data_IF_301076347176
#
_entry.id   IF_301076347176
#
_cell.length_a   1.000
_cell.length_b   1.000
_cell.length_c   1.000
_cell.angle_alpha   90.00
_cell.angle_beta   90.00
_cell.angle_gamma   90.00
#
_symmetry.space_group_name_H-M   'P 1'
#
loop_
_entity.id
_entity.type
_entity.pdbx_description
1 polymer ?
#
# COMPACT_ATOMS: atom_id res chain seq x y z
N UNK A 1 -3.27 42.22 77.39
CA UNK A 1 -2.57 42.74 76.66
C UNK A 1 -1.72 41.47 75.65
N UNK A 2 -1.75 40.52 76.22
CA UNK A 2 -0.82 39.35 75.86
C UNK A 2 -1.80 38.44 75.05
N UNK A 3 -3.15 39.07 74.45
CA UNK A 3 -3.42 37.82 73.91
C UNK A 3 -3.80 38.13 72.46
N UNK A 4 -3.34 39.97 72.18
CA UNK A 4 -3.84 39.66 70.26
C UNK A 4 -2.72 39.90 69.56
N UNK A 5 -1.36 39.37 69.98
CA UNK A 5 -0.05 38.94 69.34
C UNK A 5 -0.27 37.48 68.56
N UNK A 6 -0.87 36.47 69.36
CA UNK A 6 -0.85 35.48 68.84
C UNK A 6 -1.47 34.93 67.75
N UNK A 7 -2.87 35.42 67.73
CA UNK A 7 -3.54 35.10 66.21
C UNK A 7 -3.37 35.52 64.62
N UNK A 8 -1.87 36.59 65.25
CA UNK A 8 -1.61 37.14 63.66
C UNK A 8 -0.66 36.90 63.21
N UNK A 9 0.23 35.65 63.76
CA UNK A 9 1.35 35.00 63.19
C UNK A 9 0.37 33.18 63.36
N UNK A 10 -0.52 32.73 63.79
CA UNK A 10 -1.12 31.69 62.95
C UNK A 10 -1.87 32.17 61.69
N UNK A 11 -2.45 33.51 61.95
CA UNK A 11 -3.14 33.43 60.24
C UNK A 11 -1.83 33.77 58.74
N UNK A 12 -0.74 34.79 59.36
CA UNK A 12 0.42 34.55 58.35
C UNK A 12 1.00 33.14 58.11
N UNK A 13 1.16 32.09 58.86
CA UNK A 13 1.89 31.31 58.95
C UNK A 13 0.02 30.18 57.91
N UNK A 14 -0.22 30.72 57.99
CA UNK A 14 -1.70 29.79 56.56
C UNK A 14 -1.97 29.90 56.11
N UNK A 15 -1.82 31.25 55.52
CA UNK A 15 -1.66 32.20 54.25
C UNK A 15 -0.63 31.34 53.35
N UNK A 16 0.42 31.58 54.03
CA UNK A 16 1.82 30.84 53.26
C UNK A 16 2.01 29.39 53.13
N UNK A 17 1.27 28.63 53.78
CA UNK A 17 1.09 27.35 53.13
C UNK A 17 0.15 27.02 52.51
N UNK A 18 -1.12 28.08 52.39
CA UNK A 18 -1.87 28.06 51.55
C UNK A 18 -1.27 28.59 50.28
N UNK A 19 -0.40 29.49 49.94
CA UNK A 19 0.06 29.97 48.26
C UNK A 19 0.93 28.99 48.48
N UNK A 20 1.94 28.76 49.45
CA UNK A 20 2.66 26.73 48.78
C UNK A 20 1.95 26.01 48.60
N UNK A 21 1.06 25.85 48.41
CA UNK A 21 0.27 24.60 47.92
C UNK A 21 -1.01 24.98 46.63
N UNK A 22 -0.89 26.27 46.49
CA UNK A 22 -1.53 26.77 45.17
C UNK A 22 -0.07 27.20 44.31
N UNK A 23 0.87 26.77 44.65
CA UNK A 23 1.89 26.61 43.61
C UNK A 23 2.54 25.46 42.94
N UNK A 24 2.55 24.57 43.87
CA UNK A 24 2.56 23.42 43.53
C UNK A 24 1.57 22.50 42.81
N UNK A 25 0.64 22.73 42.41
CA UNK A 25 -0.19 22.22 41.21
C UNK A 25 -0.65 22.99 39.78
N UNK A 26 0.78 23.41 39.85
CA UNK A 26 1.38 23.67 38.05
C UNK A 26 1.09 21.61 37.84
N UNK A 27 0.14 21.27 37.21
CA UNK A 27 0.07 20.32 36.31
C UNK A 27 1.14 20.02 35.39
N UNK A 28 1.56 19.71 35.32
CA UNK A 28 2.90 19.14 34.26
C UNK A 28 1.78 17.95 33.23
N UNK A 29 0.67 19.12 32.49
CA UNK A 29 0.33 18.42 31.80
C UNK A 29 1.65 17.72 30.72
N UNK A 30 1.92 16.66 31.33
CA UNK A 30 2.46 15.71 30.04
C UNK A 30 2.17 16.24 28.84
N UNK A 31 2.00 16.93 27.69
CA UNK A 31 1.97 17.31 26.66
C UNK A 31 1.72 15.89 26.35
N UNK A 32 0.91 14.55 26.05
CA UNK A 32 0.82 13.31 25.14
C UNK A 32 1.62 13.57 24.10
N UNK A 33 3.08 13.32 23.82
CA UNK A 33 3.37 12.94 22.28
C UNK A 33 2.51 13.09 21.50
N UNK A 34 2.13 13.74 20.35
CA UNK A 34 0.98 13.66 19.62
C UNK A 34 1.70 12.60 19.05
N UNK A 35 0.50 11.52 18.48
CA UNK A 35 1.25 10.09 17.74
C UNK A 35 0.50 10.41 16.61
N UNK A 36 0.93 9.80 15.67
CA UNK A 36 0.30 9.75 14.00
C UNK A 36 -0.04 7.91 14.03
N UNK A 37 -0.81 7.31 13.94
CA UNK A 37 -1.23 5.92 13.14
C UNK A 37 -1.48 6.08 11.88
N UNK A 38 -0.55 5.57 11.42
CA UNK A 38 -0.66 4.96 9.48
C UNK A 38 -0.45 3.75 9.63
N UNK A 39 -1.65 3.13 8.70
CA UNK A 39 -2.13 1.64 8.23
C UNK A 39 -1.78 1.72 6.72
N UNK A 40 -0.53 0.87 6.02
CA UNK A 40 0.03 0.85 5.09
C UNK A 40 0.82 -0.17 4.88
N UNK A 41 1.39 -0.73 3.56
CA UNK A 41 2.05 -1.83 3.18
C UNK A 41 3.08 -1.78 4.01
N UNK A 42 4.07 -3.19 4.35
CA UNK A 42 4.67 -3.14 5.00
C UNK A 42 6.46 -2.42 3.43
N UNK A 43 7.33 -2.07 4.36
CA UNK A 43 8.32 -1.21 3.87
C UNK A 43 8.05 -0.12 2.85
N UNK A 44 6.78 0.56 2.59
CA UNK A 44 6.71 1.55 1.96
C UNK A 44 6.65 2.81 2.62
N UNK A 45 7.59 2.77 3.50
CA UNK A 45 7.81 4.47 3.89
C UNK A 45 9.38 4.46 4.41
N UNK A 46 9.97 5.77 3.59
CA UNK A 46 11.66 5.34 4.16
C UNK A 46 11.51 6.02 5.66
N UNK A 47 12.80 4.92 6.73
CA UNK A 47 12.80 5.86 7.89
C UNK A 47 13.43 7.28 7.74
N UNK A 48 14.45 7.72 7.21
CA UNK A 48 14.64 9.23 7.06
C UNK A 48 13.84 9.97 6.78
N UNK A 49 12.37 9.52 5.89
CA UNK A 49 11.58 10.75 5.43
C UNK A 49 10.77 10.74 7.10
N UNK A 50 10.22 9.14 8.04
CA UNK A 50 9.39 9.58 9.36
C UNK A 50 9.98 10.22 10.14
N UNK A 51 11.68 10.77 10.42
CA UNK A 51 12.43 11.01 10.89
C UNK A 51 12.32 12.82 10.62
N UNK A 52 12.60 13.29 9.81
CA UNK A 52 12.20 14.33 9.65
C UNK A 52 11.09 14.83 9.15
N UNK A 53 9.87 13.95 9.17
CA UNK A 53 8.78 14.50 9.77
C UNK A 53 8.61 14.49 11.47
N UNK A 54 8.99 14.05 11.89
CA UNK A 54 9.35 14.00 13.61
C UNK A 54 10.51 15.11 14.00
N UNK A 55 11.36 15.41 13.51
CA UNK A 55 12.38 16.49 14.00
C UNK A 55 11.57 17.76 13.43
N UNK A 56 11.00 17.84 12.23
CA UNK A 56 10.06 18.99 11.92
C UNK A 56 8.82 19.37 12.67
N UNK A 57 8.43 18.20 13.45
CA UNK A 57 6.96 18.73 14.06
C UNK A 57 6.78 18.53 15.95
N UNK A 58 7.70 17.55 15.78
CA UNK A 58 7.64 16.85 17.21
C UNK A 58 6.44 15.73 17.40
N UNK A 59 6.22 15.54 16.23
CA UNK A 59 4.94 13.98 16.22
C UNK A 59 5.70 13.15 15.37
N UNK A 60 5.26 12.24 16.44
CA UNK A 60 5.72 10.44 15.88
C UNK A 60 4.34 10.06 15.05
N UNK A 61 5.30 8.95 14.14
CA UNK A 61 4.49 8.12 13.31
C UNK A 61 4.70 6.89 14.07
N UNK A 62 3.48 6.39 14.32
CA UNK A 62 3.50 4.34 14.58
C UNK A 62 2.92 3.79 13.39
N UNK A 63 3.72 3.43 12.91
CA UNK A 63 3.64 2.44 11.27
C UNK A 63 2.91 0.52 11.67
N UNK A 64 1.84 0.62 10.92
CA UNK A 64 0.92 -0.85 11.33
C UNK A 64 1.04 -1.05 10.06
N UNK A 65 0.91 -2.69 9.64
CA UNK A 65 1.47 -2.94 8.27
C UNK A 65 -0.42 -3.71 8.05
N UNK A 66 -0.34 -3.98 6.57
CA UNK A 66 -1.18 -5.50 6.13
C UNK A 66 -0.12 -5.73 4.85
N UNK A 67 -0.91 -6.54 4.33
CA UNK A 67 -0.24 -7.60 3.32
C UNK A 67 -1.67 -8.41 2.46
N UNK A 68 -2.16 -8.10 2.85
CA UNK A 68 -3.87 -8.31 1.91
C UNK A 68 -4.76 -7.15 1.46
N UNK A 69 -5.39 -6.44 0.12
CA UNK A 69 -6.34 -5.77 0.34
C UNK A 69 -7.73 -5.89 1.04
N UNK A 70 -7.94 -7.04 0.66
CA UNK A 70 -9.06 -7.77 0.75
C UNK A 70 -9.01 -8.21 2.40
N UNK A 71 -8.29 -8.24 3.01
CA UNK A 71 -8.10 -8.37 4.64
C UNK A 71 -8.49 -6.62 5.27
N UNK A 72 -7.49 -5.52 4.74
CA UNK A 72 -7.85 -4.79 5.10
C UNK A 72 -9.31 -4.14 4.69
N UNK A 73 -9.69 -3.99 3.52
CA UNK A 73 -11.02 -3.55 3.98
C UNK A 73 -11.86 -4.48 4.41
N UNK A 74 -11.97 -5.62 4.68
CA UNK A 74 -12.96 -6.32 6.01
C UNK A 74 -12.67 -5.36 7.32
N UNK A 75 -11.66 -5.25 7.65
CA UNK A 75 -11.29 -4.57 8.92
C UNK A 75 -12.06 -3.38 9.06
N UNK A 76 -12.03 -2.72 7.74
CA UNK A 76 -12.52 -0.84 7.51
C UNK A 76 -14.41 -1.28 7.52
N UNK A 77 -15.12 -2.96 6.66
CA UNK A 77 -16.23 -3.05 7.43
C UNK A 77 -16.81 -3.47 8.55
N UNK A 78 -16.15 -3.84 9.31
CA UNK A 78 -16.21 -4.52 10.24
C UNK A 78 -16.04 -3.53 11.43
N UNK A 79 -15.24 -2.53 11.59
CA UNK A 79 -14.62 -2.06 12.53
C UNK A 79 -15.42 -0.47 13.15
N UNK A 80 -16.11 -0.65 13.55
CA UNK A 80 -17.47 1.37 13.95
C UNK A 80 -16.34 2.21 14.17
N UNK A 81 -14.90 1.92 14.32
CA UNK A 81 -13.67 3.05 14.87
C UNK A 81 -12.54 2.57 14.17
N UNK A 82 -12.44 2.70 13.14
CA UNK A 82 -10.82 2.85 12.75
C UNK A 82 -10.02 3.33 13.95
N UNK A 83 -8.50 2.53 13.94
CA UNK A 83 -7.72 3.02 15.09
C UNK A 83 -6.62 3.42 14.94
N UNK A 84 -7.19 3.88 13.13
CA UNK A 84 -5.91 4.57 12.36
C UNK A 84 -6.10 6.32 11.95
N UNK A 85 -5.40 6.91 11.86
CA UNK A 85 -5.23 8.14 11.36
C UNK A 85 -5.50 8.24 10.06
N UNK A 86 -4.31 7.75 9.81
CA UNK A 86 -4.13 7.46 7.93
C UNK A 86 -4.38 6.21 7.42
N UNK A 87 -4.88 5.90 6.10
CA UNK A 87 -4.54 4.57 5.67
C UNK A 87 -4.40 4.40 4.21
N UNK A 88 -3.70 3.64 3.61
CA UNK A 88 -3.47 3.16 2.03
C UNK A 88 -4.22 2.38 1.54
N UNK A 89 -4.97 2.93 0.62
CA UNK A 89 -6.21 1.88 0.14
C UNK A 89 -5.68 1.87 -1.67
N UNK A 90 -6.01 0.81 -1.91
CA UNK A 90 -6.57 0.88 -3.90
C UNK A 90 -7.18 1.80 -3.87
N UNK A 91 -6.99 2.49 -5.33
CA UNK A 91 -8.32 3.48 -5.63
C UNK A 91 -9.69 3.07 -5.40
N UNK A 92 -10.05 2.34 -5.95
CA UNK A 92 -11.53 1.51 -5.88
C UNK A 92 -12.12 1.35 -4.26
N UNK A 93 -11.36 0.82 -3.34
CA UNK A 93 -11.14 0.77 -2.02
C UNK A 93 -11.39 2.59 -1.59
N UNK A 94 -10.51 3.23 -2.09
CA UNK A 94 -10.65 4.89 -1.44
C UNK A 94 -11.96 5.56 -1.68
N UNK A 95 -12.37 5.35 -3.13
CA UNK A 95 -13.89 5.88 -3.67
C UNK A 95 -14.61 5.16 -2.93
N UNK A 96 -14.70 3.77 -2.68
CA UNK A 96 -16.15 3.17 -2.07
C UNK A 96 -16.26 3.51 -0.31
N UNK A 97 -15.30 3.87 0.43
CA UNK A 97 -15.42 4.13 1.86
C UNK A 97 -15.43 5.81 1.71
N UNK A 98 -14.87 6.53 0.84
CA UNK A 98 -15.11 7.91 0.52
C UNK A 98 -16.31 8.15 0.51
N UNK A 99 -17.52 7.61 -0.48
CA UNK A 99 -18.78 7.35 -0.12
C UNK A 99 -20.14 7.34 0.60
N UNK A 100 -19.05 6.82 1.44
CA UNK A 100 -19.64 6.78 3.02
C UNK A 100 -19.29 7.43 4.06
N UNK A 101 -18.35 8.82 3.72
CA UNK A 101 -17.80 9.88 4.37
C UNK A 101 -16.91 9.10 5.45
N UNK A 102 -15.98 8.33 5.46
CA UNK A 102 -15.04 7.24 6.07
C UNK A 102 -13.65 8.42 6.52
N UNK A 103 -13.65 9.10 5.11
CA UNK A 103 -12.89 10.33 4.89
C UNK A 103 -12.65 11.37 4.85
N UNK A 104 -11.52 12.46 5.31
CA UNK A 104 -11.56 13.52 5.03
C UNK A 104 -11.73 14.34 3.77
N UNK A 105 -12.32 15.00 3.30
CA UNK A 105 -11.48 16.28 1.87
C UNK A 105 -10.63 16.37 2.05
N UNK A 106 -9.83 16.39 0.76
CA UNK A 106 -8.33 16.33 0.75
C UNK A 106 -7.59 17.49 -0.63
N UNK A 107 -8.64 17.68 -0.68
CA UNK A 107 -8.47 18.98 -1.95
C UNK A 107 -7.93 20.06 -1.94
N UNK A 108 -8.00 20.69 -0.50
CA UNK A 108 -7.47 21.76 0.01
C UNK A 108 -5.63 21.55 0.16
N UNK A 109 -5.41 20.48 0.37
CA UNK A 109 -3.56 20.30 0.54
C UNK A 109 -3.15 21.24 -0.26
N UNK A 110 -2.28 21.35 -0.23
CA UNK A 110 -0.92 22.94 -0.80
C UNK A 110 -0.36 22.06 -1.99
N UNK A 111 0.48 20.97 -1.69
CA UNK A 111 1.04 20.05 -2.16
C UNK A 111 0.58 18.82 -3.41
N UNK A 112 -0.76 18.83 -3.35
CA UNK A 112 -1.35 17.98 -3.95
C UNK A 112 -1.67 18.13 -5.37
N UNK A 113 -1.60 19.64 -6.02
CA UNK A 113 -0.97 19.89 -7.23
C UNK A 113 0.48 19.44 -7.64
N UNK A 114 1.29 18.72 -7.04
CA UNK A 114 2.48 18.49 -7.11
C UNK A 114 2.29 16.94 -7.96
N UNK A 115 1.17 16.57 -8.26
CA UNK A 115 1.20 15.05 -8.29
C UNK A 115 0.24 15.20 -9.82
N UNK A 116 0.51 14.14 -10.56
CA UNK A 116 -0.06 14.10 -12.00
C UNK A 116 -1.85 13.92 -11.78
N UNK A 117 -2.35 14.09 -12.97
CA UNK A 117 -4.02 14.36 -12.80
C UNK A 117 -4.40 13.31 -13.16
N UNK A 118 -3.88 12.11 -13.91
CA UNK A 118 -4.60 11.07 -14.25
C UNK A 118 -4.24 10.02 -12.72
N UNK A 119 -3.44 10.27 -11.55
CA UNK A 119 -3.35 9.70 -10.62
C UNK A 119 -4.63 10.25 -9.24
N UNK A 120 -4.55 11.99 -9.30
CA UNK A 120 -5.52 12.73 -8.49
C UNK A 120 -6.56 11.80 -9.21
N UNK A 121 -7.21 11.72 -10.44
CA UNK A 121 -8.50 11.14 -10.66
C UNK A 121 -8.69 9.78 -10.04
N UNK A 122 -7.96 9.25 -10.31
CA UNK A 122 -7.68 7.70 -9.88
C UNK A 122 -8.04 7.82 -8.29
N UNK A 123 -7.09 8.59 -7.02
CA UNK A 123 -7.86 8.55 -5.85
C UNK A 123 -9.06 9.23 -5.26
N UNK A 124 -9.09 10.38 -6.32
CA UNK A 124 -10.46 11.08 -6.15
C UNK A 124 -10.23 12.28 -5.12
N UNK A 125 -10.95 12.82 -4.37
CA UNK A 125 -11.16 14.25 -3.48
C UNK A 125 -11.04 13.79 -2.16
N UNK A 126 -10.99 12.59 -1.86
CA UNK A 126 -10.87 11.98 -0.07
C UNK A 126 -9.72 11.22 0.38
N UNK A 127 -8.89 11.33 -0.79
CA UNK A 127 -7.81 10.55 -1.06
C UNK A 127 -6.33 11.25 -1.80
N UNK A 128 -5.01 11.06 -1.67
CA UNK A 128 -4.09 11.38 -2.68
C UNK A 128 -3.27 10.24 -2.92
N UNK A 129 -2.91 10.30 -4.00
CA UNK A 129 -1.83 9.41 -4.45
C UNK A 129 -0.57 9.04 -3.98
N UNK A 130 -0.08 8.19 -3.38
CA UNK A 130 0.85 8.15 -2.99
C UNK A 130 2.28 6.92 -3.82
N UNK A 131 2.06 6.35 -4.18
CA UNK A 131 3.22 5.37 -5.02
C UNK A 131 2.14 4.56 -6.21
N UNK A 132 2.45 4.26 -7.19
CA UNK A 132 1.77 4.09 -8.27
C UNK A 132 2.70 2.80 -9.40
N UNK A 133 1.76 1.73 -9.82
CA UNK A 133 2.74 0.88 -10.61
C UNK A 133 1.94 0.08 -11.33
N UNK A 134 2.96 -1.11 -12.20
CA UNK A 134 2.22 -2.09 -12.86
C UNK A 134 2.31 -3.30 -11.99
N UNK A 135 0.91 -4.51 -12.96
CA UNK A 135 1.07 -5.62 -12.52
C UNK A 135 1.79 -6.32 -13.25
N UNK A 136 2.78 -7.33 -13.29
CA UNK A 136 3.66 -8.34 -14.11
C UNK A 136 4.59 -9.61 -14.04
N UNK A 137 5.61 -10.01 -14.08
CA UNK A 137 6.43 -10.97 -13.75
C UNK A 137 7.75 -10.57 -13.24
N UNK A 138 7.57 -11.08 -11.80
CA UNK A 138 9.36 -10.75 -11.19
C UNK A 138 9.71 -12.41 -11.78
N UNK A 139 10.50 -12.38 -12.00
CA UNK A 139 11.58 -13.79 -12.23
C UNK A 139 12.85 -13.90 -12.34
N UNK A 140 13.60 -15.01 -12.19
CA UNK A 140 14.77 -15.40 -12.08
C UNK A 140 16.01 -15.05 -13.35
N UNK A 141 16.30 -14.46 -14.08
CA UNK A 141 17.06 -13.91 -14.85
C UNK A 141 18.30 -15.45 -15.50
N UNK A 142 18.74 -16.29 -14.30
CA UNK A 142 19.26 -17.15 -14.56
C UNK A 142 18.90 -18.05 -14.99
N UNK A 143 17.31 -18.36 -15.02
CA UNK A 143 16.47 -19.66 -15.32
C UNK A 143 15.64 -19.40 -16.77
N UNK A 144 15.89 -18.23 -17.61
CA UNK A 144 14.73 -18.13 -18.40
C UNK A 144 16.04 -17.28 -19.35
N UNK A 145 16.09 -18.14 -20.57
CA UNK A 145 17.15 -17.32 -21.84
C UNK A 145 16.53 -16.00 -22.07
N UNK A 146 14.97 -15.99 -21.93
CA UNK A 146 14.34 -14.23 -22.24
C UNK A 146 13.57 -14.40 -21.25
N UNK A 147 13.45 -12.94 -21.09
CA UNK A 147 12.48 -12.15 -19.86
C UNK A 147 11.13 -12.71 -20.60
N UNK A 148 10.20 -13.31 -19.47
CA UNK A 148 8.97 -13.67 -19.57
C UNK A 148 7.69 -12.52 -20.32
N UNK A 149 7.16 -12.28 -21.49
CA UNK A 149 6.79 -10.97 -22.09
C UNK A 149 5.14 -11.73 -22.61
N UNK A 150 4.63 -12.84 -21.54
CA UNK A 150 3.07 -13.27 -22.35
C UNK A 150 2.26 -14.01 -20.86
N UNK A 151 1.64 -13.35 -20.95
CA UNK A 151 0.67 -14.03 -19.54
C UNK A 151 0.27 -15.54 -19.80
N UNK A 152 0.51 -16.07 -20.75
CA UNK A 152 0.40 -17.52 -20.26
C UNK A 152 1.27 -18.35 -19.84
N UNK A 153 2.57 -17.76 -19.84
CA UNK A 153 3.77 -18.36 -19.28
C UNK A 153 3.62 -18.64 -17.52
N UNK A 154 3.16 -18.03 -16.99
CA UNK A 154 2.03 -18.23 -15.43
C UNK A 154 1.31 -19.44 -15.57
N UNK A 155 0.53 -19.29 -16.60
CA UNK A 155 -0.93 -20.30 -16.85
C UNK A 155 -0.56 -21.51 -17.61
N UNK A 156 -0.13 -21.05 -18.59
CA UNK A 156 -0.04 -22.90 -19.62
C UNK A 156 2.08 -23.00 -19.25
N UNK A 157 2.17 -23.21 -18.08
CA UNK A 157 3.43 -23.11 -17.06
C UNK A 157 4.38 -24.28 -17.94
N UNK A 158 5.58 -23.84 -18.28
CA UNK A 158 6.51 -24.93 -18.86
C UNK A 158 6.65 -25.89 -18.00
N UNK A 159 6.95 -27.29 -18.03
CA UNK A 159 7.69 -28.30 -17.77
C UNK A 159 8.97 -27.86 -16.61
N UNK A 160 9.83 -26.86 -16.94
CA UNK A 160 11.24 -27.02 -16.43
C UNK A 160 10.48 -25.76 -14.98
N UNK A 161 9.18 -25.31 -15.22
CA UNK A 161 9.02 -23.90 -13.98
C UNK A 161 7.65 -24.32 -13.17
N UNK A 162 6.84 -26.29 -13.49
CA UNK A 162 5.83 -26.31 -13.21
C UNK A 162 6.00 -26.60 -11.27
N UNK A 163 5.40 -26.23 -10.24
CA UNK A 163 5.79 -26.21 -8.73
C UNK A 163 6.45 -24.65 -8.68
N UNK A 164 6.78 -23.88 -9.14
CA UNK A 164 7.88 -22.94 -9.36
C UNK A 164 7.23 -21.63 -9.51
N UNK A 165 5.97 -21.45 -9.92
CA UNK A 165 5.61 -19.81 -10.18
C UNK A 165 4.45 -19.98 -8.92
N UNK A 166 4.69 -18.55 -8.37
CA UNK A 166 3.52 -17.65 -7.62
C UNK A 166 2.59 -16.86 -8.28
N UNK A 167 1.32 -16.95 -7.36
CA UNK A 167 0.60 -16.08 -8.31
C UNK A 167 -0.32 -14.91 -7.05
N UNK A 168 -1.09 -14.20 -7.10
CA UNK A 168 -1.51 -13.30 -6.42
C UNK A 168 -2.69 -13.69 -5.67
N UNK A 169 -3.32 -13.97 -4.77
CA UNK A 169 -4.66 -14.09 -4.20
C UNK A 169 -5.31 -12.81 -4.14
N UNK A 170 -6.12 -12.32 -5.26
CA UNK A 170 -7.02 -11.36 -4.96
C UNK A 170 -8.02 -11.20 -5.93
N UNK A 171 -8.79 -10.50 -5.90
CA UNK A 171 -10.30 -10.49 -6.62
C UNK A 171 -9.92 -10.15 -8.36
N UNK A 172 -9.19 -9.42 -8.62
CA UNK A 172 -8.51 -8.88 -10.10
C UNK A 172 -6.94 -9.66 -10.37
N UNK A 173 -6.51 -9.66 -9.68
CA UNK A 173 -4.69 -10.14 -10.08
C UNK A 173 -4.86 -11.67 -10.29
N UNK A 174 -5.19 -12.27 -9.39
CA UNK A 174 -5.96 -14.11 -9.73
C UNK A 174 -5.67 -14.17 -10.68
N UNK A 175 -7.07 -13.43 -11.15
CA UNK A 175 -7.58 -13.63 -12.53
C UNK A 175 -7.00 -12.93 -13.87
N UNK A 176 -6.09 -11.97 -13.98
CA UNK A 176 -5.88 -11.37 -14.84
C UNK A 176 -4.67 -12.04 -16.07
N UNK A 177 -4.39 -13.03 -15.61
CA UNK A 177 -3.43 -13.59 -16.31
C UNK A 177 -4.22 -14.68 -17.13
N UNK A 178 -5.24 -15.40 -16.74
CA UNK A 178 -6.31 -16.09 -17.35
C UNK A 178 -6.87 -15.39 -18.44
N UNK A 179 -7.32 -13.87 -18.00
CA UNK A 179 -7.91 -13.31 -18.83
C UNK A 179 -7.34 -12.22 -19.78
N UNK A 180 -6.22 -11.84 -19.82
CA UNK A 180 -5.40 -11.59 -20.77
C UNK A 180 -5.48 -12.69 -21.34
N UNK A 181 -5.17 -13.84 -21.55
CA UNK A 181 -4.66 -15.26 -22.70
C UNK A 181 -5.98 -15.23 -23.44
N UNK A 182 -6.99 -14.97 -22.76
CA UNK A 182 -8.58 -14.62 -23.19
C UNK A 182 -8.58 -13.12 -24.15
N UNK A 183 -7.72 -12.67 -24.43
CA UNK A 183 -7.97 -11.07 -24.92
C UNK A 183 -9.30 -10.66 -24.08
N UNK A 184 -9.21 -10.84 -22.79
CA UNK A 184 -10.19 -10.24 -22.35
C UNK A 184 -9.76 -9.02 -21.41
N UNK A 185 -10.69 -7.85 -21.13
CA UNK A 185 -10.54 -6.99 -19.85
C UNK A 185 -10.50 -7.55 -18.38
N UNK A 186 -9.29 -7.43 -18.03
CA UNK A 186 -8.98 -7.60 -16.44
C UNK A 186 -10.52 -7.36 -15.72
N UNK A 187 -10.89 -6.55 -15.58
CA UNK A 187 -12.06 -5.85 -15.10
C UNK A 187 -13.71 -6.17 -15.80
N UNK A 188 -14.00 -7.26 -16.50
CA UNK A 188 -14.66 -7.79 -17.44
C UNK A 188 -16.23 -8.29 -16.68
N UNK A 189 -17.15 -7.85 -17.09
CA UNK A 189 -17.90 -8.47 -16.28
C UNK A 189 -19.01 -9.69 -17.19
N UNK A 190 -18.08 -10.22 -18.09
CA UNK A 190 -18.67 -11.28 -18.96
C UNK A 190 -18.53 -12.29 -17.71
N UNK A 191 -20.08 -13.14 -17.57
CA UNK A 191 -19.69 -14.41 -16.70
C UNK A 191 -19.08 -15.67 -17.58
N UNK A 192 -19.58 -15.45 -18.65
CA UNK A 192 -18.43 -16.74 -19.80
C UNK A 192 -17.25 -16.23 -19.74
N UNK A 193 -16.71 -15.29 -19.78
CA UNK A 193 -15.22 -14.99 -19.72
C UNK A 193 -14.50 -15.54 -18.56
N UNK A 194 -15.45 -15.17 -17.24
CA UNK A 194 -14.49 -15.50 -15.93
C UNK A 194 -14.78 -16.87 -16.53
N UNK A 195 -15.39 -17.71 -16.45
CA UNK A 195 -15.41 -19.46 -17.04
C UNK A 195 -14.54 -20.12 -17.08
N UNK A 196 -14.40 -19.03 -18.38
CA UNK A 196 -13.16 -19.83 -18.94
C UNK A 196 -11.88 -19.43 -18.19
N UNK A 197 -11.81 -18.28 -17.65
CA UNK A 197 -10.39 -17.88 -17.44
C UNK A 197 -10.27 -18.95 -15.89
N UNK A 198 -11.64 -19.11 -14.97
CA UNK A 198 -11.35 -20.34 -14.22
C UNK A 198 -10.71 -21.53 -14.57
N UNK A 199 -11.05 -21.85 -15.87
CA UNK A 199 -11.20 -23.49 -16.55
C UNK A 199 -9.24 -23.31 -16.77
N UNK A 200 -9.10 -22.32 -17.51
CA UNK A 200 -7.27 -21.87 -17.18
C UNK A 200 -6.58 -22.17 -15.88
N UNK A 201 -7.55 -21.30 -15.31
CA UNK A 201 -6.58 -21.26 -13.61
C UNK A 201 -6.99 -22.51 -13.34
N UNK A 202 -7.93 -23.54 -13.07
CA UNK A 202 -8.04 -24.56 -12.83
C UNK A 202 -6.97 -25.78 -13.20
N UNK A 203 -6.77 -25.62 -14.59
CA UNK A 203 -5.51 -26.37 -15.02
C UNK A 203 -4.30 -25.75 -15.26
N UNK A 204 -3.90 -24.86 -14.61
CA UNK A 204 -2.84 -24.61 -14.10
C UNK A 204 -2.00 -25.15 -12.66
N UNK A 205 -3.48 -25.21 -11.83
CA UNK A 205 -3.11 -24.92 -10.11
C UNK A 205 -2.22 -25.94 -9.82
N UNK A 206 -2.91 -27.53 -10.37
CA UNK A 206 -1.74 -28.34 -9.53
C UNK A 206 -0.23 -27.69 -9.76
N UNK A 207 0.32 -26.51 -10.51
CA UNK A 207 1.67 -26.68 -11.17
C UNK A 207 2.11 -24.63 -10.74
N UNK A 208 1.19 -24.53 -9.85
CA UNK A 208 1.13 -23.01 -9.29
C UNK A 208 2.09 -23.49 -7.43
N UNK A 209 3.07 -22.89 -7.08
CA UNK A 209 4.21 -23.00 -5.98
C UNK A 209 3.41 -22.21 -4.84
N UNK A 210 2.66 -21.38 -5.09
CA UNK A 210 1.58 -20.38 -3.77
C UNK A 210 0.75 -19.19 -4.10
N UNK A 211 -0.28 -18.95 -3.65
CA UNK A 211 -0.90 -18.36 -3.92
C UNK A 211 -1.21 -16.49 -2.82
N UNK A 212 0.39 -16.57 -2.23
CA UNK A 212 0.66 -15.66 -1.59
C UNK A 212 1.39 -14.80 -2.20
N UNK A 213 1.15 -13.59 -1.40
CA UNK A 213 2.12 -12.60 -2.11
C UNK A 213 3.66 -12.89 -2.07
N UNK A 214 4.14 -12.70 -3.33
CA UNK A 214 5.60 -12.83 -3.38
C UNK A 214 6.29 -12.51 -2.21
N UNK A 215 6.48 -10.78 -1.85
CA UNK A 215 7.08 -10.99 -0.58
C UNK A 215 7.05 -11.58 0.95
N UNK A 216 5.59 -11.74 0.88
CA UNK A 216 5.17 -12.66 1.98
C UNK A 216 5.58 -13.92 2.22
N UNK A 217 5.56 -14.48 0.72
CA UNK A 217 5.94 -15.93 1.17
C UNK A 217 7.59 -16.11 0.90
N UNK A 218 7.98 -15.04 0.52
CA UNK A 218 9.57 -15.27 0.68
C UNK A 218 10.45 -15.15 2.00
N UNK A 219 9.34 -14.50 2.84
CA UNK A 219 9.43 -13.95 4.07
C UNK A 219 9.27 -15.09 5.29
N UNK A 220 8.17 -15.75 4.71
CA UNK A 220 7.54 -16.71 5.61
C UNK A 220 8.51 -18.60 5.25
N UNK A 221 9.01 -18.65 3.90
CA UNK A 221 10.06 -19.42 3.66
C UNK A 221 11.65 -18.73 3.22
N UNK A 222 12.27 -18.80 3.85
CA UNK A 222 13.38 -18.14 3.92
C UNK A 222 14.56 -18.79 3.35
N UNK A 223 14.32 -19.99 3.30
CA UNK A 223 14.98 -21.20 2.83
C UNK A 223 14.92 -21.36 1.66
N UNK A 224 13.35 -20.72 0.61
CA UNK A 224 13.15 -21.13 -0.79
C UNK A 224 13.58 -20.60 -1.64
N UNK A 225 14.55 -21.63 -2.60
CA UNK A 225 14.92 -21.51 -4.24
C UNK A 225 14.20 -22.47 -4.84
N UNK A 226 12.67 -22.39 -4.77
CA UNK A 226 11.84 -23.06 -5.69
C UNK A 226 11.38 -21.74 -6.38
N UNK A 227 11.17 -20.80 -5.96
CA UNK A 227 10.30 -19.89 -6.77
C UNK A 227 11.24 -19.11 -7.89
N UNK A 228 10.55 -19.87 -9.23
CA UNK A 228 11.48 -19.31 -10.38
C UNK A 228 10.90 -17.86 -10.84
N UNK A 229 9.59 -17.60 -10.89
CA UNK A 229 8.86 -16.67 -11.34
C UNK A 229 6.93 -16.13 -10.36
N UNK A 230 7.25 -15.19 -10.30
CA UNK A 230 5.76 -14.57 -9.96
C UNK A 230 5.08 -13.49 -10.41
N UNK A 231 3.72 -13.56 -10.40
CA UNK A 231 2.81 -11.61 -10.41
C UNK A 231 3.16 -11.98 -9.61
N UNK A 232 3.65 -11.02 -9.82
CA UNK A 232 4.26 -9.67 -8.85
C UNK A 232 3.64 -8.22 -9.18
N UNK A 233 3.73 -7.05 -8.12
CA UNK A 233 3.91 -5.87 -8.46
C UNK A 233 5.43 -4.73 -8.92
N UNK A 234 5.77 -3.95 -10.28
CA UNK A 234 6.40 -2.86 -10.30
C UNK A 234 7.45 -2.95 -9.07
N UNK A 235 8.89 -3.14 -8.88
CA UNK A 235 9.84 -2.57 -7.71
C UNK A 235 9.65 -4.17 -7.06
N UNK A 236 9.09 -4.86 -7.10
CA UNK A 236 8.97 -5.82 -6.13
C UNK A 236 10.36 -6.85 -6.20
N UNK A 237 10.97 -6.94 -7.68
CA UNK A 237 11.94 -7.47 -7.90
C UNK A 237 13.52 -7.15 -6.88
N UNK A 238 13.60 -5.88 -6.88
CA UNK A 238 14.12 -5.10 -5.89
C UNK A 238 14.36 -5.86 -4.58
N UNK A 239 13.26 -5.67 -3.98
CA UNK A 239 12.80 -6.44 -2.85
C UNK A 239 12.83 -8.05 -2.40
N UNK A 240 13.31 -8.55 -3.82
CA UNK A 240 13.62 -10.06 -3.51
C UNK A 240 15.37 -10.08 -3.55
N UNK A 241 16.08 -9.04 -4.44
CA UNK A 241 17.05 -8.92 -4.87
C UNK A 241 17.87 -8.65 -3.50
N UNK A 242 17.64 -7.16 -2.94
CA UNK A 242 17.99 -7.26 -1.06
C UNK A 242 17.41 -8.86 -0.09
N UNK A 243 16.49 -9.67 -0.19
CA UNK A 243 16.18 -10.68 0.36
C UNK A 243 16.82 -11.78 0.09
N UNK A 244 17.31 -12.05 -1.32
CA UNK A 244 18.20 -12.85 -1.43
C UNK A 244 19.89 -12.41 -1.74
N UNK A 245 19.97 -11.16 -1.43
CA UNK A 245 21.05 -10.88 -1.31
C UNK A 245 22.10 -11.52 -2.77
N UNK A 246 21.38 -11.01 -4.04
CA UNK A 246 21.27 -11.43 -5.16
C UNK A 246 21.09 -10.14 -6.12
N UNK A 247 21.52 -10.40 -7.48
CA UNK A 247 20.89 -9.75 -8.59
C UNK A 247 20.30 -10.49 -9.68
N UNK A 248 19.89 -11.61 -9.24
CA UNK A 248 19.17 -12.37 -10.41
C UNK A 248 17.51 -12.42 -10.75
N UNK A 249 16.73 -11.83 -9.49
CA UNK A 249 15.74 -11.07 -9.78
C UNK A 249 15.05 -9.87 -10.71
N UNK A 250 14.96 -10.11 -11.46
CA UNK A 250 14.02 -9.18 -12.79
C UNK A 250 12.52 -8.88 -13.03
N UNK A 251 11.87 -8.12 -13.63
CA UNK A 251 10.38 -7.66 -13.95
C UNK A 251 10.32 -7.38 -15.20
N UNK A 252 9.31 -7.88 -15.44
CA UNK A 252 8.96 -7.95 -16.89
C UNK A 252 6.93 -7.80 -17.12
N UNK A 253 6.76 -6.74 -17.46
CA UNK A 253 5.33 -6.15 -17.66
C UNK A 253 4.74 -6.83 -19.48
N UNK A 254 4.09 -8.16 -19.04
CA UNK A 254 4.00 -8.66 -20.62
C UNK A 254 2.99 -7.71 -20.92
N UNK A 255 3.31 -8.38 -22.71
CA UNK A 255 2.71 -8.07 -23.74
C UNK A 255 0.89 -7.31 -23.72
N UNK A 256 0.31 -6.42 -24.73
CA UNK A 256 -0.73 -6.14 -23.84
C UNK A 256 -0.84 -4.93 -23.58
N UNK A 257 -2.45 -4.18 -23.33
CA UNK A 257 -2.50 -3.14 -22.37
C UNK A 257 -1.87 -3.56 -20.81
N UNK A 258 -0.94 -2.53 -20.30
CA UNK A 258 -0.54 -2.84 -18.64
C UNK A 258 -1.99 -2.72 -17.92
N UNK A 259 -1.50 -3.87 -16.82
CA UNK A 259 -2.61 -3.23 -15.52
C UNK A 259 -1.80 -2.65 -14.72
N UNK A 260 -2.50 -1.22 -14.08
CA UNK A 260 -1.87 -0.79 -13.09
C UNK A 260 -2.05 -0.13 -12.04
N UNK A 261 -1.73 -0.39 -10.96
CA UNK A 261 -2.65 0.03 -9.35
C UNK A 261 -1.68 1.38 -8.87
N UNK A 262 -2.56 1.82 -8.44
CA UNK A 262 -1.83 3.42 -7.31
C UNK A 262 -2.79 3.21 -5.61
N UNK A 263 -1.46 3.09 -5.34
CA UNK A 263 -1.85 3.26 -3.44
C UNK A 263 -2.40 4.79 -3.62
N UNK A 264 -3.49 4.88 -2.31
CA UNK A 264 -3.65 6.11 -2.15
C UNK A 264 -4.12 6.44 -0.80
N UNK A 265 -3.21 7.76 -0.24
CA UNK A 265 -3.53 8.14 0.93
C UNK A 265 -4.75 8.40 1.53
N UNK A 266 -5.31 8.49 2.86
CA UNK A 266 -7.05 8.63 2.87
C UNK A 266 -5.99 9.26 4.98
N UNK A 267 -7.04 10.15 5.01
CA UNK A 267 -7.16 10.65 6.20
C UNK A 267 -8.50 10.29 7.09
N UNK A 268 -8.68 9.68 8.05
CA UNK A 268 -9.92 8.77 8.75
C UNK A 268 -10.51 10.23 9.13
N UNK A 269 -11.97 10.35 9.06
CA UNK A 269 -12.68 11.61 9.38
C UNK A 269 -12.60 11.67 10.95
N UNK A 270 -12.79 11.07 11.46
CA UNK A 270 -13.27 10.73 12.91
C UNK A 270 -11.60 10.75 13.78
N UNK A 271 -10.79 10.87 13.29
CA UNK A 271 -9.32 10.53 13.94
C UNK A 271 -9.33 11.77 14.68
N UNK A 272 -8.95 11.89 16.28
CA UNK A 272 -8.65 13.25 16.79
C UNK A 272 -7.65 14.14 15.96
N UNK A 273 -6.41 13.70 15.12
CA UNK A 273 -5.18 13.92 14.78
C UNK A 273 -5.69 14.52 13.39
N UNK A 274 -6.83 14.63 12.71
CA UNK A 274 -7.19 14.83 11.18
C UNK A 274 -6.01 16.50 10.90
N UNK A 275 -5.67 17.38 11.90
CA UNK A 275 -5.15 17.81 11.51
C UNK A 275 -3.57 17.97 10.99
N UNK A 276 -3.31 17.35 12.05
CA UNK A 276 -1.50 16.41 11.89
C UNK A 276 -1.20 15.25 10.42
N UNK A 277 -2.47 14.69 10.56
CA UNK A 277 -2.71 13.42 9.40
C UNK A 277 -2.88 14.17 8.12
N UNK A 278 -3.48 15.53 7.92
CA UNK A 278 -3.58 15.66 7.00
C UNK A 278 -1.94 16.57 6.23
N UNK A 279 -1.41 17.59 7.06
CA UNK A 279 -0.41 17.94 7.27
C UNK A 279 1.08 16.68 7.37
N UNK A 280 0.81 16.04 7.40
CA UNK A 280 1.85 14.66 7.25
C UNK A 280 1.46 14.32 5.73
N UNK A 281 0.28 14.04 5.23
CA UNK A 281 0.15 13.94 3.93
C UNK A 281 0.53 14.66 3.20
N UNK A 282 0.10 16.23 3.23
CA UNK A 282 0.90 17.32 2.57
C UNK A 282 2.48 17.71 2.75
N UNK A 283 3.04 17.06 4.12
CA UNK A 283 4.83 16.99 3.88
C UNK A 283 4.79 16.21 2.92
N UNK A 284 4.29 14.47 2.52
CA UNK A 284 4.70 13.63 1.60
C UNK A 284 4.95 13.96 0.81
N UNK A 285 3.77 14.62 0.37
CA UNK A 285 4.16 15.20 -1.33
C UNK A 285 4.44 16.37 -1.47
N UNK A 286 5.47 17.01 -0.69
CA UNK A 286 6.77 17.65 -0.60
C UNK A 286 7.47 17.00 -2.14
N UNK A 287 7.76 17.48 -3.31
CA UNK A 287 8.86 16.85 -4.36
C UNK A 287 10.31 16.54 -3.71
N UNK A 288 10.67 17.31 -2.92
CA UNK A 288 11.78 16.24 -2.13
C UNK A 288 12.00 14.90 -1.56
N UNK A 289 10.89 15.01 -0.17
CA UNK A 289 10.45 13.91 0.21
C UNK A 289 9.92 13.02 -0.22
N UNK A 290 8.88 13.35 -1.64
CA UNK A 290 8.62 12.23 -2.49
C UNK A 290 9.25 11.85 -3.32
N UNK A 291 10.68 12.62 -3.52
CA UNK A 291 11.57 12.05 -4.10
C UNK A 291 12.73 10.72 -3.56
N UNK A 292 12.66 11.25 -2.18
CA UNK A 292 13.36 10.48 -1.21
C UNK A 292 12.85 9.28 -1.27
N UNK A 293 11.40 9.37 -0.63
CA UNK A 293 10.55 8.33 -0.42
C UNK A 293 10.59 7.10 -1.37
N UNK A 294 10.24 7.89 -2.80
CA UNK A 294 10.26 6.91 -4.57
C UNK A 294 11.83 6.15 -4.46
N UNK A 295 13.06 6.85 -4.44
CA UNK A 295 14.02 6.02 -4.18
C UNK A 295 14.34 4.91 -3.33
N UNK A 296 14.01 5.45 -2.02
CA UNK A 296 14.15 4.02 -0.78
C UNK A 296 13.39 2.91 -1.67
N UNK A 297 12.06 3.26 -2.27
CA UNK A 297 10.74 2.56 -1.89
C UNK A 297 11.73 1.20 -3.21
N UNK A 298 11.85 2.00 -4.20
CA UNK A 298 12.08 1.85 -5.57
C UNK A 298 10.34 1.66 -5.94
N UNK A 299 9.87 2.37 -6.05
CA UNK A 299 8.31 2.79 -6.28
C UNK A 299 8.40 3.68 -7.47
N UNK A 300 6.90 3.57 -8.26
CA UNK A 300 6.64 5.10 -8.90
C UNK A 300 6.03 6.22 -8.33
N UNK A 301 6.71 7.33 -8.42
CA UNK A 301 6.12 8.68 -7.62
C UNK A 301 4.93 9.19 -8.40
N UNK A 302 3.38 9.68 -7.92
CA UNK A 302 2.86 9.99 -8.95
C UNK A 302 2.65 11.57 -9.20
N UNK A 303 4.11 12.48 -7.78
CA UNK A 303 4.42 13.40 -8.49
C UNK A 303 5.40 13.85 -8.85
N UNK A 304 4.94 14.28 -10.35
CA UNK A 304 5.99 14.72 -11.36
C UNK A 304 6.99 15.66 -11.29
N UNK A 305 6.69 16.25 -9.68
CA UNK A 305 8.38 17.24 -9.69
C UNK A 305 9.39 15.91 -8.77
N UNK A 306 8.85 15.47 -8.03
CA UNK A 306 9.69 14.14 -7.53
C UNK A 306 10.81 13.81 -8.51
N UNK A 307 9.77 13.11 -9.02
CA UNK A 307 10.20 12.30 -10.37
C UNK A 307 11.43 13.24 -11.33
N UNK A 308 11.29 14.26 -11.70
CA UNK A 308 12.59 15.07 -11.86
C UNK A 308 13.59 15.23 -10.75
N UNK A 309 13.75 15.16 -9.61
CA UNK A 309 14.61 15.11 -8.83
C UNK A 309 15.34 13.63 -8.40
N UNK A 310 14.74 12.61 -9.19
CA UNK A 310 15.29 11.12 -8.74
C UNK A 310 16.33 11.04 -9.38
N UNK A 311 17.31 9.78 -9.23
CA UNK A 311 18.71 9.51 -10.18
C UNK A 311 17.85 9.29 -11.43
N UNK A 312 18.93 9.15 -12.53
CA UNK A 312 18.67 8.78 -13.62
C UNK A 312 18.29 7.39 -14.05
N UNK A 313 18.89 6.67 -13.30
CA UNK A 313 18.78 4.75 -12.81
C UNK A 313 17.22 4.50 -12.36
N UNK A 314 16.63 5.87 -11.71
CA UNK A 314 15.85 5.42 -10.99
C UNK A 314 14.54 5.88 -12.10
N UNK A 315 14.63 7.21 -12.65
CA UNK A 315 13.53 8.01 -13.58
C UNK A 315 13.83 7.47 -14.85
N UNK A 316 14.69 6.16 -15.69
CA UNK A 316 14.84 5.88 -16.32
C UNK A 316 14.29 4.49 -16.21
N UNK A 317 14.15 3.44 -15.34
CA UNK A 317 13.61 2.49 -15.00
C UNK A 317 12.37 1.69 -15.35
N UNK A 318 12.48 1.06 -16.78
CA UNK A 318 11.70 0.69 -17.39
C UNK A 318 10.57 -0.50 -16.51
N UNK A 319 11.41 -0.76 -15.26
CA UNK A 319 10.56 -1.75 -14.22
C UNK A 319 9.55 -1.29 -13.38
N UNK A 320 9.78 0.57 -13.48
CA UNK A 320 9.27 0.92 -12.63
C UNK A 320 8.47 1.66 -13.24
N UNK A 321 9.08 2.37 -14.16
CA UNK A 321 8.47 3.29 -15.23
C UNK A 321 8.26 3.00 -16.32
N UNK A 322 6.63 2.72 -17.39
CA UNK A 322 6.41 2.83 -17.95
C UNK A 322 6.75 3.27 -19.11
N UNK A 323 7.08 2.86 -20.73
CA UNK A 323 7.07 3.79 -21.41
C UNK A 323 5.66 4.67 -21.60
N UNK A 324 5.69 6.45 -21.78
CA UNK A 324 4.27 6.83 -21.57
C UNK A 324 3.17 6.23 -22.93
N UNK A 325 3.67 5.96 -24.14
CA UNK A 325 2.40 5.26 -25.20
C UNK A 325 1.88 3.96 -23.88
N UNK A 326 2.54 2.86 -23.34
CA UNK A 326 2.22 1.89 -22.79
C UNK A 326 0.82 2.74 -21.10
N UNK A 327 1.77 3.39 -20.63
CA UNK A 327 1.08 4.25 -19.53
C UNK A 327 -0.42 4.33 -20.11
N UNK A 328 0.00 5.53 -21.08
CA UNK A 328 -1.20 5.73 -21.71
C UNK A 328 -2.54 4.51 -22.08
N UNK A 329 -2.15 3.60 -22.53
CA UNK A 329 -3.30 2.72 -22.92
C UNK A 329 -3.12 1.38 -21.40
N UNK A 330 -2.72 1.56 -20.41
CA UNK A 330 -3.12 1.09 -19.19
C UNK A 330 -4.55 0.91 -18.65
N UNK A 331 -4.64 0.19 -17.97
CA UNK A 331 -6.16 -0.36 -17.23
C UNK A 331 -5.67 -0.18 -15.27
N UNK A 332 -6.44 1.22 -15.36
CA UNK A 332 -6.36 1.04 -13.51
C UNK A 332 -8.01 0.85 -13.24
N UNK A 333 -7.56 -0.32 -12.50
CA UNK A 333 -8.82 -0.71 -11.63
C UNK A 333 -10.10 0.19 -11.60
N UNK A 334 -11.12 -0.77 -11.38
CA UNK A 334 -12.62 -0.08 -11.58
C UNK A 334 -13.34 -0.99 -10.56
N UNK A 335 -14.61 0.00 -9.95
CA UNK A 335 -15.43 -0.58 -9.27
C UNK A 335 -16.33 -2.19 -9.94
N UNK A 336 -16.02 -2.97 -9.60
CA UNK A 336 -16.63 -4.38 -10.40
C UNK A 336 -18.69 -4.47 -9.53
N UNK A 337 -19.26 -4.61 -10.04
CA UNK A 337 -20.17 -4.88 -9.66
C UNK A 337 -20.67 -6.26 -8.23
N UNK A 338 -21.59 -6.11 -7.45
CA UNK A 338 -21.76 -7.35 -6.72
C UNK A 338 -21.76 -8.58 -7.27
N UNK A 339 -21.92 -9.01 -8.15
CA UNK A 339 -22.87 -9.96 -8.66
C UNK A 339 -21.14 -10.38 -9.25
N UNK A 340 -20.58 -9.57 -9.81
CA UNK A 340 -19.08 -9.82 -10.40
C UNK A 340 -18.17 -10.21 -9.32
N UNK A 341 -17.84 -9.33 -7.97
CA UNK A 341 -16.68 -9.20 -7.16
C UNK A 341 -17.45 -11.12 -6.57
N UNK A 342 -19.11 -11.46 -6.43
CA UNK A 342 -19.36 -12.74 -5.87
C UNK A 342 -18.62 -13.96 -6.58
N UNK A 343 -19.11 -13.55 -8.16
CA UNK A 343 -18.50 -14.73 -8.48
C UNK A 343 -16.76 -14.88 -8.58
N UNK A 344 -15.53 -13.51 -8.82
CA UNK A 344 -14.58 -13.86 -8.60
C UNK A 344 -13.83 -14.41 -7.44
N UNK A 345 -15.01 -14.26 -5.99
CA UNK A 345 -14.25 -14.45 -4.70
C UNK A 345 -14.84 -16.29 -4.91
N UNK A 346 -15.75 -16.73 -5.72
CA UNK A 346 -15.74 -18.16 -5.55
C UNK A 346 -14.64 -18.92 -6.93
N UNK A 347 -13.97 -17.98 -7.57
CA UNK A 347 -13.46 -18.61 -8.66
C UNK A 347 -11.83 -18.62 -7.45
N UNK A 348 -11.83 -17.27 -6.87
CA UNK A 348 -10.21 -17.74 -6.18
C UNK A 348 -10.75 -18.63 -4.68
N UNK A 349 -11.38 -18.81 -3.79
CA UNK A 349 -12.24 -19.55 -3.16
C UNK A 349 -12.18 -21.24 -3.73
N UNK A 350 -12.35 -21.46 -4.68
CA UNK A 350 -11.85 -23.05 -5.54
C UNK A 350 -10.60 -23.02 -5.73
N UNK A 351 -9.88 -22.27 -6.38
CA UNK A 351 -8.22 -22.72 -6.67
C UNK A 351 -7.64 -22.56 -5.52
N UNK A 352 -8.21 -21.78 -4.69
CA UNK A 352 -6.95 -21.63 -3.72
C UNK A 352 -7.41 -22.91 -2.66
N UNK A 353 -8.63 -23.25 -2.14
CA UNK A 353 -9.15 -24.40 -1.62
C UNK A 353 -8.23 -26.02 -1.92
N UNK A 354 -8.06 -25.90 -3.63
CA UNK A 354 -7.86 -27.13 -4.45
C UNK A 354 -6.09 -27.44 -4.33
N UNK A 355 -5.43 -26.01 -3.94
CA UNK A 355 -4.24 -25.69 -3.91
C UNK A 355 -3.93 -26.20 -2.63
N UNK A 356 -4.62 -25.58 -0.96
CA UNK A 356 -3.89 -26.10 0.36
C UNK A 356 -5.04 -27.48 0.48
N UNK A 357 -5.61 -28.60 -0.53
CA UNK A 357 -5.71 -29.29 -0.38
C UNK A 357 -4.75 -30.77 -0.58
N UNK A 358 -3.66 -29.80 -1.58
CA UNK A 358 -2.81 -30.75 -1.76
C UNK A 358 -1.98 -31.59 -0.72
N UNK A 359 -1.91 -32.76 -1.11
CA UNK A 359 -1.17 -33.40 -0.35
C UNK A 359 0.71 -33.38 -0.41
#
# INVERSE_FOLDING_TARGET
VTNFCNEWVSYSQMIKRFLSLMVLNTVCYQASALELNVYLWEDTIAPNVVEAWHKKTGVSVNLYHFDNDDERSLLMLKSVQLPFDIMVLDNVSAFIFSRQNVFEDLTSLPNRANNDPMWLQACGTHAVPYFWGSVGIAYRKSLFDKPPTQWSEVVDIAPAHRGRVGMLKDSVETLLPALYMLNASPITDSIDTLRQAYRLLDAANPHILTYEYVLSYVRSHPQTDNLHMAVSYSGDHYSLNRFFNTQDWDFSVPEGRPYLWVDCMAVNSVSPNTVQAKAFLDFLMKPDIAAINAEYIRAASPNYKARALLPVEHREDLSIYLPEQRLAEGIIDSELSAKNLSLRAKIISSVTYQYEAKP
#
